data_IF_509371973436
#
_entry.id   IF_509371973436
#
_cell.length_a   1.000
_cell.length_b   1.000
_cell.length_c   1.000
_cell.angle_alpha   90.00
_cell.angle_beta   90.00
_cell.angle_gamma   90.00
#
_symmetry.space_group_name_H-M   'P 1'
#
loop_
_entity.id
_entity.type
_entity.pdbx_description
1 polymer ?
#
# COMPACT_ATOMS: atom_id res chain seq x y z
N UNK A 1 16.08 -20.53 0.75
CA UNK A 1 14.76 -19.51 1.52
C UNK A 1 14.94 -18.04 2.60
N UNK A 2 16.18 -17.75 2.22
CA UNK A 2 16.61 -16.37 3.29
C UNK A 2 16.25 -15.11 2.19
N UNK A 3 16.87 -15.13 0.78
CA UNK A 3 16.98 -14.66 -0.22
C UNK A 3 15.48 -13.96 -0.21
N UNK A 4 14.46 -14.87 -0.69
CA UNK A 4 13.20 -13.98 -1.43
C UNK A 4 12.41 -13.33 -0.11
N UNK A 5 12.63 -13.74 0.89
CA UNK A 5 12.12 -12.71 2.07
C UNK A 5 12.73 -10.83 2.26
N UNK A 6 13.89 -10.99 1.81
CA UNK A 6 14.58 -10.05 1.46
C UNK A 6 14.09 -9.04 0.19
N UNK A 7 13.77 -9.81 -0.77
CA UNK A 7 13.78 -9.66 -2.06
C UNK A 7 11.95 -8.54 -1.55
N UNK A 8 11.09 -9.49 -0.97
CA UNK A 8 9.46 -9.09 -0.97
C UNK A 8 10.20 -7.37 0.25
N UNK A 9 10.73 -7.68 0.81
CA UNK A 9 10.81 -6.35 1.87
C UNK A 9 11.34 -5.25 1.04
N UNK A 10 12.44 -5.35 0.28
CA UNK A 10 12.91 -4.61 -0.68
C UNK A 10 11.92 -3.65 -1.75
N UNK A 11 11.40 -4.79 -2.62
CA UNK A 11 9.80 -4.67 -3.35
C UNK A 11 8.99 -3.37 -2.39
N UNK A 12 8.46 -3.89 -1.63
CA UNK A 12 7.68 -2.98 -0.43
C UNK A 12 8.19 -2.03 -0.24
N UNK A 13 9.54 -1.70 0.23
CA UNK A 13 10.23 -0.19 0.68
C UNK A 13 10.52 0.63 -0.90
N UNK A 14 10.88 -0.09 -2.20
CA UNK A 14 10.16 0.91 -3.20
C UNK A 14 8.88 1.23 -3.44
N UNK A 15 8.03 0.45 -3.38
CA UNK A 15 6.18 0.77 -3.63
C UNK A 15 6.04 1.68 -2.51
N UNK A 16 6.65 1.96 -1.44
CA UNK A 16 5.99 3.14 -0.28
C UNK A 16 6.86 4.25 -0.46
N UNK A 17 8.17 4.40 -1.06
CA UNK A 17 8.72 5.51 -1.44
C UNK A 17 8.36 6.09 -2.99
N UNK A 18 7.46 5.17 -3.48
CA UNK A 18 6.82 5.54 -4.77
C UNK A 18 5.62 6.10 -4.51
N UNK A 19 4.64 5.30 -3.53
CA UNK A 19 3.37 6.06 -3.23
C UNK A 19 3.71 7.23 -2.63
N UNK A 20 4.65 7.61 -1.20
CA UNK A 20 4.87 8.68 -1.09
C UNK A 20 5.39 9.81 -1.82
N UNK A 21 5.89 9.52 -3.06
CA UNK A 21 6.40 10.53 -3.52
C UNK A 21 5.15 10.92 -5.08
N UNK A 22 4.00 9.97 -4.85
CA UNK A 22 2.93 10.24 -6.02
C UNK A 22 1.77 11.27 -4.52
N UNK A 23 1.71 10.78 -3.68
CA UNK A 23 0.85 11.54 -2.48
C UNK A 23 1.33 13.14 -2.36
N UNK A 24 2.81 12.98 -2.49
CA UNK A 24 3.57 14.78 -1.93
C UNK A 24 3.15 15.29 -3.57
N UNK A 25 3.32 15.02 -4.44
CA UNK A 25 2.82 15.65 -6.14
C UNK A 25 1.57 15.75 -5.89
N UNK A 26 0.94 15.07 -5.11
CA UNK A 26 -0.85 15.50 -5.54
C UNK A 26 -1.21 16.29 -4.27
N UNK A 27 -0.40 16.14 -3.01
CA UNK A 27 -0.76 17.32 -2.59
C UNK A 27 -0.69 18.76 -3.11
N UNK A 28 0.52 19.33 -4.00
CA UNK A 28 0.84 20.51 -4.31
C UNK A 28 -0.16 20.41 -5.52
N UNK A 29 -1.09 19.57 -6.21
CA UNK A 29 -1.85 19.69 -7.60
C UNK A 29 -1.17 19.57 -8.75
N UNK A 30 0.18 18.66 -8.52
CA UNK A 30 0.93 18.82 -9.62
C UNK A 30 0.52 17.53 -10.36
N UNK A 31 0.09 16.46 -9.90
CA UNK A 31 -0.53 15.35 -10.43
C UNK A 31 -2.16 15.23 -10.12
N UNK A 32 -3.04 15.17 -10.46
CA UNK A 32 -4.41 14.85 -10.25
C UNK A 32 -4.48 13.11 -10.45
N UNK A 33 -4.38 12.89 -8.96
CA UNK A 33 -4.36 11.65 -8.98
C UNK A 33 -6.72 11.07 -9.12
N UNK A 34 -6.70 10.52 -9.74
CA UNK A 34 -8.43 10.01 -9.56
C UNK A 34 -8.82 9.56 -8.33
N UNK A 35 -9.72 9.42 -7.23
CA UNK A 35 -9.99 9.49 -5.96
C UNK A 35 -9.85 8.67 -5.85
N UNK A 36 -10.28 7.57 -6.44
CA UNK A 36 -9.88 5.38 -6.72
C UNK A 36 -8.60 5.52 -6.65
N UNK A 37 -7.78 5.83 -7.45
CA UNK A 37 -6.28 5.79 -7.08
C UNK A 37 -5.59 6.18 -5.66
N UNK A 38 -6.05 7.04 -4.76
CA UNK A 38 -5.20 7.19 -3.37
C UNK A 38 -6.26 5.96 -2.35
N UNK A 39 -7.16 5.24 -3.05
CA UNK A 39 -7.51 4.18 -2.14
C UNK A 39 -6.80 3.00 -2.77
N UNK A 40 -6.49 3.07 -3.99
CA UNK A 40 -5.29 1.86 -4.56
C UNK A 40 -3.77 2.08 -3.78
N UNK A 41 -3.43 3.22 -3.84
CA UNK A 41 -2.49 3.69 -3.39
C UNK A 41 -2.35 3.24 -1.55
N UNK A 42 -3.17 3.73 -0.80
CA UNK A 42 -2.60 3.22 0.47
C UNK A 42 -3.15 1.92 0.54
N UNK A 43 -4.04 1.33 0.30
CA UNK A 43 -4.08 -0.56 0.25
C UNK A 43 -2.81 -0.80 0.11
N UNK A 44 -2.32 -0.78 -0.82
CA UNK A 44 -0.89 -1.33 -1.36
C UNK A 44 0.29 -0.87 0.03
N UNK A 45 0.62 -0.01 0.31
CA UNK A 45 1.22 0.41 1.54
C UNK A 45 0.26 -0.41 2.91
N UNK A 46 -0.61 -0.44 3.07
CA UNK A 46 -0.98 -1.19 3.76
C UNK A 46 -0.55 -2.68 3.47
N UNK A 47 -0.49 -3.45 2.58
CA UNK A 47 -0.28 -4.69 2.32
C UNK A 47 1.10 -5.09 2.76
N UNK A 48 2.04 -4.25 2.23
CA UNK A 48 3.20 -3.21 2.45
C UNK A 48 3.87 -3.73 3.97
N UNK A 49 3.02 -2.73 4.83
CA UNK A 49 3.27 -2.85 6.24
C UNK A 49 2.90 -4.28 7.08
N UNK A 50 2.06 -4.76 6.30
CA UNK A 50 1.49 -6.25 6.63
C UNK A 50 2.66 -7.39 6.68
N UNK A 51 3.14 -7.19 5.35
CA UNK A 51 4.86 -7.91 5.34
C UNK A 51 5.73 -7.45 6.57
N UNK A 52 5.86 -6.08 7.07
CA UNK A 52 6.64 -6.10 7.51
C UNK A 52 6.62 -5.96 9.26
N UNK A 53 5.26 -6.03 9.36
CA UNK A 53 4.97 -6.19 10.54
C UNK A 53 4.12 -7.55 11.22
N UNK A 54 4.46 -8.18 10.25
CA UNK A 54 3.91 -9.25 10.53
C UNK A 54 5.24 -10.33 11.16
N UNK A 55 6.33 -9.72 11.13
CA UNK A 55 7.39 -10.23 12.16
C UNK A 55 7.41 -9.91 13.26
N UNK A 56 6.91 -8.88 14.01
CA UNK A 56 6.42 -8.29 15.13
C UNK A 56 5.16 -8.84 15.81
N UNK A 57 4.07 -8.92 15.27
CA UNK A 57 2.77 -8.98 15.82
C UNK A 57 2.06 -9.53 14.39
N UNK A 58 1.91 -10.93 14.64
CA UNK A 58 0.97 -11.60 13.91
C UNK A 58 -0.22 -11.68 13.82
N UNK A 59 -0.77 -10.93 14.72
CA UNK A 59 -2.33 -10.27 14.96
C UNK A 59 -2.76 -9.24 14.35
N UNK A 60 -1.81 -8.37 14.94
CA UNK A 60 -2.19 -7.15 14.06
C UNK A 60 -1.80 -7.10 12.90
N UNK A 61 -0.77 -8.03 12.25
CA UNK A 61 -0.83 -7.78 10.77
C UNK A 61 -2.13 -8.27 9.96
N UNK A 62 -2.64 -9.49 10.48
CA UNK A 62 -3.76 -10.07 9.65
C UNK A 62 -5.01 -8.74 9.38
N UNK A 63 -5.00 -7.91 10.57
CA UNK A 63 -5.89 -6.91 10.67
C UNK A 63 -5.69 -5.70 9.28
N UNK A 64 -4.43 -5.64 9.73
CA UNK A 64 -3.55 -4.79 8.40
C UNK A 64 -4.22 -4.98 7.28
N UNK A 65 -3.43 -6.66 6.81
CA UNK A 65 -4.03 -7.28 5.89
C UNK A 65 -5.52 -6.72 5.46
N UNK A 66 -6.51 -7.07 5.92
CA UNK A 66 -7.64 -7.38 5.96
C UNK A 66 -8.15 -5.62 5.32
N UNK A 67 -7.69 -4.55 6.08
CA UNK A 67 -7.95 -3.01 5.79
C UNK A 67 -7.53 -2.72 4.48
N UNK A 68 -6.32 -3.51 4.10
CA UNK A 68 -5.58 -2.95 2.79
C UNK A 68 -6.38 -3.15 2.03
N UNK A 69 -6.90 -5.22 2.08
CA UNK A 69 -7.35 -5.40 0.87
C UNK A 69 -8.69 -5.00 0.60
N UNK A 70 -9.59 -4.22 1.84
CA UNK A 70 -10.28 -3.46 1.68
C UNK A 70 -10.34 -2.06 1.08
N UNK A 71 -9.44 -1.32 0.96
CA UNK A 71 -9.07 -0.41 1.18
C UNK A 71 -8.94 -0.71 -0.89
N UNK A 72 -8.16 -1.35 -1.12
CA UNK A 72 -7.73 -1.51 -2.58
C UNK A 72 -9.25 -1.88 -3.34
N UNK A 73 -10.23 -2.62 -3.07
CA UNK A 73 -11.69 -3.05 -3.27
C UNK A 73 -12.37 -1.90 -3.38
N UNK A 74 -12.45 -0.77 -2.25
CA UNK A 74 -12.68 0.32 -2.80
C UNK A 74 -12.16 1.26 -3.79
N UNK A 75 -10.99 0.97 -3.55
CA UNK A 75 -10.27 1.82 -4.44
C UNK A 75 -10.90 1.50 -5.86
N UNK A 76 -10.76 0.31 -5.92
CA UNK A 76 -11.00 -0.10 -7.85
C UNK A 76 -12.54 -0.02 -8.05
N UNK A 77 -13.61 0.14 -7.23
CA UNK A 77 -15.08 0.53 -7.21
C UNK A 77 -15.06 1.62 -7.43
N UNK A 78 -14.23 2.94 -6.72
CA UNK A 78 -14.16 4.52 -7.18
C UNK A 78 -13.28 4.72 -8.55
N UNK A 79 -12.84 3.69 -8.73
CA UNK A 79 -12.33 4.09 -10.04
C UNK A 79 -12.59 3.62 -11.57
N UNK A 80 -13.96 2.66 -11.25
CA UNK A 80 -15.28 1.78 -12.17
C UNK A 80 -16.58 3.23 -12.48
N UNK A 81 -16.59 3.86 -11.62
CA UNK A 81 -17.69 5.08 -11.37
C UNK A 81 -17.14 6.30 -11.71
#
# INVERSE_FOLDING_TARGET
MKSSKLWVSYVGIVILVITLILSILSLFNIVALPQGFTGLLNGLILVILYFVMFRESKTLGKVILIIGILDIVLGVTNLLI
#
